data_IF_052275473568
#
_entry.id   IF_052275473568
#
_cell.length_a   1.000
_cell.length_b   1.000
_cell.length_c   1.000
_cell.angle_alpha   90.00
_cell.angle_beta   90.00
_cell.angle_gamma   90.00
#
_symmetry.space_group_name_H-M   'P 1'
#
loop_
_entity.id
_entity.type
_entity.pdbx_description
1 polymer ?
#
# COMPACT_ATOMS: atom_id res chain seq x y z
N UNK A 1 12.79 44.19 9.79
CA UNK A 1 11.94 42.78 10.08
C UNK A 1 12.97 42.23 8.81
N UNK A 2 13.83 41.08 9.50
CA UNK A 2 14.57 40.28 9.23
C UNK A 2 14.20 39.35 8.35
N UNK A 3 15.23 38.93 7.23
CA UNK A 3 14.79 37.72 5.79
C UNK A 3 14.66 36.68 7.06
N UNK A 4 15.13 36.10 7.93
CA UNK A 4 15.02 34.65 8.57
C UNK A 4 13.93 34.96 9.24
N UNK A 5 12.96 35.83 9.57
CA UNK A 5 11.63 35.68 10.60
C UNK A 5 10.51 35.63 9.16
N UNK A 6 10.66 36.12 7.70
CA UNK A 6 9.60 36.17 7.05
C UNK A 6 9.94 34.52 5.82
N UNK A 7 11.03 33.82 6.02
CA UNK A 7 11.49 32.73 5.42
C UNK A 7 10.48 31.77 6.55
N UNK A 8 10.96 32.10 8.35
CA UNK A 8 10.55 30.51 8.63
C UNK A 8 8.76 31.18 9.08
N UNK A 9 8.25 31.85 8.63
CA UNK A 9 6.59 31.90 9.01
C UNK A 9 5.89 31.74 7.51
N UNK A 10 7.02 31.82 6.12
CA UNK A 10 6.61 31.05 5.08
C UNK A 10 7.26 29.89 4.62
N UNK A 11 7.70 29.13 5.52
CA UNK A 11 8.26 27.83 5.60
C UNK A 11 7.18 27.07 6.77
N UNK A 12 6.34 27.50 7.26
CA UNK A 12 5.69 27.25 8.60
C UNK A 12 4.39 27.11 7.92
N UNK A 13 3.64 27.95 7.52
CA UNK A 13 2.74 27.86 6.46
C UNK A 13 2.24 26.28 4.93
N UNK A 14 3.31 26.67 4.60
CA UNK A 14 4.14 25.59 4.01
C UNK A 14 4.15 23.99 4.50
N UNK A 15 4.79 23.62 5.60
CA UNK A 15 4.23 22.61 6.60
C UNK A 15 2.95 22.40 6.44
N UNK A 16 2.18 23.12 6.47
CA UNK A 16 0.78 22.49 6.66
C UNK A 16 0.31 22.07 5.51
N UNK A 17 0.61 22.42 4.12
CA UNK A 17 0.43 22.31 2.93
C UNK A 17 0.95 20.63 2.62
N UNK A 18 2.05 20.77 2.96
CA UNK A 18 3.05 19.53 2.94
C UNK A 18 2.30 18.27 3.88
N UNK A 19 2.11 18.40 4.94
CA UNK A 19 1.39 17.94 6.08
C UNK A 19 0.01 17.22 5.03
N UNK A 20 -0.77 18.25 4.55
CA UNK A 20 -1.72 17.84 4.41
C UNK A 20 -1.85 16.75 2.62
N UNK A 21 -0.73 17.64 1.80
CA UNK A 21 -0.58 16.62 0.80
C UNK A 21 -0.16 14.95 1.18
N UNK A 22 1.19 14.83 2.52
CA UNK A 22 1.35 13.67 2.44
C UNK A 22 0.22 13.19 3.30
N UNK A 23 -1.14 12.67 3.93
CA UNK A 23 -2.18 12.53 4.38
C UNK A 23 -2.94 12.00 2.73
N UNK A 24 -2.96 13.21 1.60
CA UNK A 24 -3.55 12.54 0.73
C UNK A 24 -3.15 11.87 -0.19
N UNK A 25 -1.69 11.37 -0.04
CA UNK A 25 -0.97 10.71 -0.64
C UNK A 25 -0.94 9.06 0.16
N UNK A 26 -1.08 9.47 1.12
CA UNK A 26 -1.17 7.80 1.64
C UNK A 26 -2.31 7.83 1.96
N UNK A 27 -3.38 7.99 1.95
CA UNK A 27 -4.81 8.08 1.55
C UNK A 27 -5.26 7.53 0.00
N UNK A 28 -4.91 7.73 -1.26
CA UNK A 28 -4.77 7.61 -2.03
C UNK A 28 -4.05 6.11 -2.57
N UNK A 29 -3.01 5.77 -1.85
CA UNK A 29 -2.14 4.76 -1.95
C UNK A 29 -2.65 3.59 -1.06
N UNK A 30 -3.57 3.88 0.20
CA UNK A 30 -4.14 2.63 0.99
C UNK A 30 -5.55 2.52 0.69
N UNK A 31 -6.30 3.31 -0.27
CA UNK A 31 -7.38 2.91 -0.96
C UNK A 31 -7.14 2.12 -1.97
N UNK A 32 -6.03 2.07 -2.77
CA UNK A 32 -5.56 1.70 -4.20
C UNK A 32 -5.25 0.46 -3.32
N UNK A 33 -4.32 -0.02 -2.66
CA UNK A 33 -3.86 -1.06 -2.06
C UNK A 33 -5.18 -1.98 -1.78
N UNK A 34 -6.03 -1.51 -1.01
CA UNK A 34 -7.28 -2.09 -0.17
C UNK A 34 -7.90 -2.79 -1.70
N UNK A 35 -8.42 -1.79 -2.57
CA UNK A 35 -9.48 -2.45 -4.00
C UNK A 35 -8.03 -3.39 -4.95
N UNK A 36 -7.18 -3.69 -4.80
CA UNK A 36 -6.20 -3.89 -5.51
C UNK A 36 -6.40 -5.67 -5.29
N UNK A 37 -6.24 -5.30 -3.67
CA UNK A 37 -6.48 -6.92 -2.81
C UNK A 37 -7.86 -7.63 -3.19
N UNK A 38 -8.91 -6.33 -2.38
CA UNK A 38 -10.14 -6.91 -3.42
C UNK A 38 -10.62 -7.62 -4.55
N UNK A 39 -9.60 -6.46 -5.44
CA UNK A 39 -10.14 -7.46 -7.46
C UNK A 39 -9.68 -8.23 -6.95
N UNK A 40 -8.14 -8.98 -6.82
CA UNK A 40 -7.51 -10.45 -6.80
C UNK A 40 -7.58 -11.29 -6.10
N UNK A 41 -8.28 -11.02 -4.69
CA UNK A 41 -8.61 -12.09 -3.90
C UNK A 41 -10.16 -12.38 -3.89
N UNK A 42 -10.55 -13.66 -3.55
CA UNK A 42 -11.99 -14.28 -3.70
C UNK A 42 -12.52 -13.76 -2.75
N UNK A 43 -13.74 -13.35 -2.08
CA UNK A 43 -14.66 -12.92 -1.29
C UNK A 43 -14.90 -14.08 -0.33
N UNK A 44 -15.06 -15.16 -0.23
CA UNK A 44 -15.09 -16.09 0.19
C UNK A 44 -13.85 -17.29 -0.18
N UNK A 45 -13.74 -18.35 1.19
CA UNK A 45 -13.50 -19.53 0.76
C UNK A 45 -14.23 -20.09 -0.38
N UNK A 46 -15.25 -20.31 -0.16
CA UNK A 46 -16.30 -21.24 -0.52
C UNK A 46 -16.63 -20.72 -2.42
N UNK A 47 -16.26 -19.75 -2.36
CA UNK A 47 -15.99 -18.74 -4.29
C UNK A 47 -14.90 -19.12 -4.78
N UNK A 48 -13.92 -19.60 -3.39
CA UNK A 48 -12.42 -20.38 -4.44
C UNK A 48 -12.57 -21.64 -4.59
N UNK A 49 -13.25 -22.59 -3.34
CA UNK A 49 -13.29 -23.96 -4.01
C UNK A 49 -13.97 -24.05 -5.15
N UNK A 50 -15.61 -23.24 -5.08
CA UNK A 50 -16.44 -23.62 -6.58
C UNK A 50 -15.67 -23.44 -7.80
N UNK A 51 -15.00 -22.16 -7.91
CA UNK A 51 -13.97 -22.22 -9.27
C UNK A 51 -12.99 -23.69 -9.01
N UNK A 52 -12.18 -24.01 -7.76
CA UNK A 52 -11.65 -25.00 -8.00
C UNK A 52 -12.02 -26.73 -8.89
N UNK A 53 -13.14 -26.45 -7.89
CA UNK A 53 -13.90 -27.79 -8.34
C UNK A 53 -14.60 -27.68 -9.75
N UNK A 54 -15.00 -26.69 -10.10
CA UNK A 54 -14.98 -26.57 -12.24
C UNK A 54 -14.01 -26.48 -12.57
N UNK A 55 -12.87 -25.92 -12.23
CA UNK A 55 -11.18 -25.81 -13.09
C UNK A 55 -10.70 -27.12 -13.25
N UNK A 56 -10.16 -27.82 -12.09
CA UNK A 56 -9.65 -29.03 -12.25
C UNK A 56 -9.99 -29.79 -13.12
N UNK A 57 -11.32 -30.72 -12.94
CA UNK A 57 -11.48 -31.42 -13.83
C UNK A 57 -10.90 -31.71 -15.27
N UNK A 58 -11.76 -29.96 -15.59
CA UNK A 58 -11.26 -29.29 -17.37
C UNK A 58 -9.84 -29.84 -17.35
N UNK A 59 -8.82 -28.99 -16.84
CA UNK A 59 -7.64 -29.30 -16.39
C UNK A 59 -7.08 -30.81 -16.55
N UNK A 60 -7.78 -31.75 -15.79
CA UNK A 60 -7.27 -33.19 -15.83
C UNK A 60 -7.72 -33.68 -17.00
N UNK A 61 -8.73 -33.29 -17.58
CA UNK A 61 -9.71 -33.73 -18.89
C UNK A 61 -8.80 -33.37 -20.22
N UNK A 62 -7.77 -32.28 -19.78
CA UNK A 62 -7.17 -32.00 -21.14
C UNK A 62 -8.02 -30.73 -22.25
N UNK A 63 -9.06 -30.25 -21.23
CA UNK A 63 -10.33 -29.29 -22.09
C UNK A 63 -10.01 -28.00 -22.00
N UNK A 64 -8.66 -27.43 -22.33
CA UNK A 64 -7.59 -26.38 -22.37
C UNK A 64 -8.79 -25.12 -22.82
N UNK A 65 -9.51 -25.33 -23.65
CA UNK A 65 -9.82 -24.16 -24.52
C UNK A 65 -11.02 -23.73 -23.20
N UNK A 66 -11.93 -24.84 -22.64
CA UNK A 66 -12.74 -24.80 -21.63
C UNK A 66 -12.26 -23.53 -20.57
N UNK A 67 -11.08 -24.22 -20.28
CA UNK A 67 -10.40 -22.90 -19.16
C UNK A 67 -9.92 -22.40 -19.54
N UNK A 68 -9.58 -21.73 -20.49
CA UNK A 68 -9.55 -20.14 -20.81
C UNK A 68 -10.70 -19.59 -21.33
N UNK A 69 -11.81 -19.81 -21.61
CA UNK A 69 -13.17 -19.33 -21.45
C UNK A 69 -13.72 -19.23 -20.00
N UNK A 70 -13.23 -20.30 -19.19
CA UNK A 70 -14.06 -20.27 -17.75
C UNK A 70 -12.97 -19.04 -17.02
N UNK A 71 -11.84 -18.54 -17.55
CA UNK A 71 -10.70 -17.65 -17.04
C UNK A 71 -10.73 -16.46 -17.40
N UNK A 72 -10.49 -16.33 -19.09
CA UNK A 72 -10.21 -15.06 -19.44
C UNK A 72 -11.16 -13.88 -18.77
N UNK A 73 -12.59 -13.52 -18.92
CA UNK A 73 -12.39 -12.47 -17.74
C UNK A 73 -12.93 -12.46 -16.62
N UNK A 74 -11.90 -12.75 -15.59
CA UNK A 74 -11.70 -13.20 -14.68
C UNK A 74 -10.58 -12.20 -13.88
N UNK A 75 -10.60 -11.00 -13.52
CA UNK A 75 -9.78 -10.11 -12.18
C UNK A 75 -8.94 -11.11 -11.34
N UNK A 76 -9.76 -11.88 -10.77
CA UNK A 76 -9.00 -12.76 -9.91
C UNK A 76 -7.47 -12.93 -10.10
N UNK A 77 -6.95 -13.47 -9.50
CA UNK A 77 -4.98 -13.82 -9.40
C UNK A 77 -5.35 -14.94 -9.89
N UNK A 78 -5.92 -16.48 -8.67
CA UNK A 78 -6.06 -17.89 -9.30
C UNK A 78 -6.78 -17.94 -11.04
N UNK A 79 -7.65 -17.61 -11.49
CA UNK A 79 -8.24 -17.87 -12.68
C UNK A 79 -7.07 -17.44 -13.87
N UNK A 80 -6.43 -16.26 -13.43
CA UNK A 80 -5.69 -15.91 -14.33
C UNK A 80 -4.43 -16.28 -14.34
N UNK A 81 -3.76 -16.80 -13.10
CA UNK A 81 -2.48 -18.44 -13.04
C UNK A 81 -3.00 -19.39 -13.57
N UNK A 82 -3.91 -19.84 -13.66
CA UNK A 82 -4.84 -20.81 -14.08
C UNK A 82 -4.40 -21.10 -15.96
N UNK A 83 -5.05 -20.04 -16.38
CA UNK A 83 -4.56 -19.92 -18.05
C UNK A 83 -3.39 -20.16 -18.06
N UNK A 84 -2.63 -18.87 -17.85
CA UNK A 84 -1.45 -18.43 -17.65
C UNK A 84 -0.49 -20.05 -17.48
N UNK A 85 -0.95 -20.80 -16.51
CA UNK A 85 -0.34 -21.62 -16.31
C UNK A 85 -0.41 -23.08 -17.52
N UNK A 86 -2.01 -23.06 -18.25
CA UNK A 86 -2.41 -23.92 -18.86
C UNK A 86 -1.70 -23.74 -20.50
N UNK A 87 -1.47 -22.16 -20.85
CA UNK A 87 -1.23 -21.79 -21.93
C UNK A 87 0.28 -22.37 -22.18
N UNK A 88 1.01 -22.18 -21.41
CA UNK A 88 2.28 -22.92 -20.89
C UNK A 88 3.02 -24.35 -20.40
N UNK A 89 1.50 -24.94 -20.61
CA UNK A 89 1.80 -26.36 -20.64
C UNK A 89 2.96 -27.23 -20.93
N UNK A 90 3.47 -26.76 -21.85
CA UNK A 90 4.68 -27.28 -23.21
C UNK A 90 6.08 -27.27 -22.11
N UNK A 91 5.45 -26.31 -21.37
CA UNK A 91 7.16 -26.34 -20.58
C UNK A 91 7.32 -27.59 -19.22
N UNK A 92 8.68 -27.70 -19.33
CA UNK A 92 8.86 -28.91 -18.36
C UNK A 92 8.51 -27.94 -16.68
N UNK A 93 7.92 -29.28 -15.90
CA UNK A 93 7.48 -29.24 -14.61
C UNK A 93 8.22 -27.64 -13.84
N UNK A 94 9.45 -28.17 -13.66
CA UNK A 94 10.18 -27.02 -12.85
C UNK A 94 10.29 -25.86 -13.84
N UNK A 95 10.39 -25.45 -14.87
CA UNK A 95 10.50 -24.06 -15.80
C UNK A 95 8.68 -23.76 -15.56
N UNK A 96 8.11 -24.86 -15.15
CA UNK A 96 6.62 -23.85 -15.15
C UNK A 96 6.15 -23.10 -14.23
N UNK A 97 6.49 -24.08 -12.97
CA UNK A 97 6.54 -23.69 -11.89
C UNK A 97 7.18 -21.95 -11.15
N UNK A 98 8.89 -22.43 -12.08
CA UNK A 98 9.33 -20.99 -11.95
C UNK A 98 8.56 -19.95 -12.82
N UNK A 99 8.23 -20.13 -13.95
CA UNK A 99 7.36 -18.78 -15.01
C UNK A 99 6.71 -18.23 -13.57
N UNK A 100 5.69 -19.15 -13.49
CA UNK A 100 4.51 -18.77 -12.67
C UNK A 100 4.72 -18.20 -11.45
N UNK A 101 5.96 -18.48 -10.67
CA UNK A 101 6.13 -18.47 -9.55
C UNK A 101 6.75 -16.54 -9.86
N UNK A 102 7.39 -16.55 -10.76
CA UNK A 102 8.19 -14.93 -11.25
C UNK A 102 7.26 -14.11 -11.82
N UNK A 103 5.49 -14.39 -12.45
CA UNK A 103 4.57 -13.69 -12.84
C UNK A 103 3.96 -13.14 -11.54
N UNK A 104 3.90 -13.97 -10.43
CA UNK A 104 2.92 -13.83 -9.44
C UNK A 104 3.72 -12.67 -8.77
N UNK A 105 4.79 -13.03 -8.63
CA UNK A 105 5.82 -11.99 -7.79
C UNK A 105 6.05 -10.58 -8.46
N UNK A 106 5.86 -10.29 -9.82
CA UNK A 106 5.91 -9.23 -10.48
C UNK A 106 4.89 -8.76 -10.88
N UNK A 107 3.78 -9.50 -11.70
CA UNK A 107 2.16 -8.48 -11.98
C UNK A 107 1.43 -8.74 -10.56
N UNK A 108 1.57 -9.35 -9.86
CA UNK A 108 0.48 -9.56 -8.47
C UNK A 108 1.33 -8.53 -7.22
N UNK A 109 2.52 -9.05 -6.83
CA UNK A 109 3.20 -8.11 -5.41
C UNK A 109 4.01 -7.34 -5.85
N UNK A 110 4.25 -7.28 -6.86
CA UNK A 110 5.04 -5.79 -7.13
C UNK A 110 4.08 -4.99 -7.24
N UNK A 111 3.25 -4.75 -7.19
CA UNK A 111 2.13 -3.55 -7.62
C UNK A 111 1.43 -3.36 -5.68
N UNK A 112 1.49 -4.38 -5.52
CA UNK A 112 0.95 -4.05 -3.96
C UNK A 112 2.24 -4.07 -2.68
N UNK A 113 3.48 -4.49 -3.18
CA UNK A 113 4.77 -3.72 -2.55
C UNK A 113 4.76 -2.33 -2.76
N UNK A 114 5.18 -1.90 -4.02
CA UNK A 114 5.14 -0.55 -4.23
C UNK A 114 3.82 0.43 -3.42
N UNK A 115 2.78 0.21 -3.31
CA UNK A 115 1.58 0.96 -2.57
C UNK A 115 2.38 0.72 -1.34
N UNK A 116 2.26 -0.46 -0.81
CA UNK A 116 2.75 -0.46 0.64
C UNK A 116 3.96 0.25 1.33
N UNK A 117 5.09 0.09 0.05
CA UNK A 117 5.93 1.39 1.12
C UNK A 117 5.88 2.52 0.54
N UNK A 118 4.95 3.06 -0.21
CA UNK A 118 4.54 4.52 -0.38
C UNK A 118 3.94 4.55 0.96
N UNK A 119 2.81 3.78 1.55
CA UNK A 119 2.36 4.04 2.70
C UNK A 119 3.25 3.96 4.23
N UNK A 120 4.21 3.50 4.36
CA UNK A 120 5.66 3.79 4.84
C UNK A 120 6.01 4.40 5.04
N UNK A 121 6.67 5.17 3.71
CA UNK A 121 6.59 6.58 3.63
C UNK A 121 6.39 7.16 4.68
N UNK A 122 4.86 7.38 3.92
CA UNK A 122 3.61 8.76 4.85
C UNK A 122 4.18 8.56 6.27
N UNK A 123 3.80 7.43 6.37
CA UNK A 123 3.88 7.03 8.34
C UNK A 123 5.11 7.25 8.71
N UNK A 124 6.28 7.28 8.12
CA UNK A 124 7.38 8.10 9.02
C UNK A 124 7.75 8.96 8.58
N UNK A 125 7.39 9.94 7.37
CA UNK A 125 7.52 11.12 6.88
C UNK A 125 6.75 12.23 7.95
N UNK A 126 5.44 12.09 8.24
CA UNK A 126 4.09 12.47 8.50
C UNK A 126 4.77 13.35 10.41
N UNK A 127 5.08 12.56 11.14
CA UNK A 127 5.41 12.80 12.27
C UNK A 127 7.16 13.70 12.16
N UNK A 128 8.29 13.49 11.08
CA UNK A 128 8.88 14.35 10.95
C UNK A 128 8.98 15.42 10.11
N UNK A 129 7.60 15.65 9.52
CA UNK A 129 6.98 17.09 8.65
C UNK A 129 6.83 18.18 10.04
N UNK A 130 5.70 17.22 11.24
CA UNK A 130 5.53 17.68 12.26
C UNK A 130 6.54 18.02 12.96
N UNK A 131 7.49 17.59 13.07
CA UNK A 131 8.78 17.83 14.25
C UNK A 131 9.46 18.91 13.60
N UNK A 132 9.35 18.85 12.22
CA UNK A 132 10.14 20.10 11.15
C UNK A 132 9.54 21.39 11.51
N UNK A 133 8.23 21.26 11.71
CA UNK A 133 7.00 22.32 11.63
C UNK A 133 7.45 23.00 12.87
N UNK A 134 7.61 22.08 13.89
CA UNK A 134 7.77 22.28 15.30
C UNK A 134 8.95 23.82 15.82
N UNK A 135 10.13 23.18 15.16
CA UNK A 135 11.38 23.76 15.33
C UNK A 135 10.97 25.78 14.56
N UNK A 136 10.23 25.40 13.27
CA UNK A 136 10.51 26.43 12.59
C UNK A 136 9.37 27.32 13.36
N UNK A 137 8.45 26.96 14.01
CA UNK A 137 7.68 27.70 14.98
C UNK A 137 7.99 28.32 16.21
N UNK A 138 9.16 27.36 16.71
CA UNK A 138 9.95 27.89 17.54
C UNK A 138 11.15 28.86 17.30
N UNK A 139 11.69 28.79 16.00
CA UNK A 139 12.48 29.70 15.60
C UNK A 139 11.85 31.08 15.56
N UNK A 140 10.49 31.20 15.05
CA UNK A 140 9.80 32.35 14.43
C UNK A 140 9.47 33.13 16.27
N UNK A 141 9.05 32.24 16.60
CA UNK A 141 8.88 32.80 18.40
C UNK A 141 10.27 33.62 19.16
N UNK A 142 10.90 32.77 19.09
CA UNK A 142 12.59 32.92 19.79
C UNK A 142 13.03 34.26 18.59
N UNK A 143 13.36 34.87 17.65
CA UNK A 143 13.39 35.39 16.49
C UNK A 143 13.45 36.75 16.74
N UNK A 144 11.71 36.66 17.47
CA UNK A 144 11.18 37.89 17.62
C UNK A 144 11.64 38.68 19.00
N UNK A 145 11.97 37.57 20.29
CA UNK A 145 12.40 37.89 21.09
C UNK A 145 13.20 38.95 21.16
N UNK A 146 14.55 38.47 19.93
CA UNK A 146 15.84 38.92 19.97
C UNK A 146 15.77 40.18 19.03
N UNK A 147 14.24 40.65 18.66
CA UNK A 147 14.31 42.04 18.08
C UNK A 147 14.59 43.38 19.12
N UNK A 148 14.44 42.85 20.76
CA UNK A 148 14.26 43.88 21.71
C UNK A 148 12.97 44.42 21.86
N UNK A 149 11.79 44.22 20.77
CA UNK A 149 10.99 44.74 21.40
C UNK A 149 10.13 44.02 22.52
N UNK A 150 9.50 45.11 23.06
CA UNK A 150 8.16 44.68 24.44
C UNK A 150 7.22 43.96 24.42
N UNK A 151 7.36 42.44 24.10
CA UNK A 151 6.61 41.54 23.61
C UNK A 151 5.49 40.82 24.52
N UNK A 152 4.39 41.21 24.74
CA UNK A 152 4.35 40.32 26.00
C UNK A 152 3.79 38.54 25.94
N UNK A 153 4.14 38.12 27.16
CA UNK A 153 4.46 36.91 26.95
C UNK A 153 3.68 36.22 26.46
N UNK A 154 2.04 36.09 26.19
CA UNK A 154 0.66 35.63 25.57
C UNK A 154 1.16 35.58 24.33
N UNK A 155 1.70 36.28 23.53
CA UNK A 155 1.61 36.39 22.29
C UNK A 155 2.91 35.43 22.07
N UNK A 156 4.05 34.92 22.81
CA UNK A 156 4.66 33.80 21.78
C UNK A 156 4.23 32.58 22.98
N UNK A 157 3.29 32.48 23.83
CA UNK A 157 2.91 31.08 24.27
C UNK A 157 1.47 30.91 23.20
N UNK A 158 1.09 31.58 22.30
CA UNK A 158 0.06 31.58 21.48
C UNK A 158 1.29 30.80 20.00
N UNK A 159 2.27 31.05 19.72
CA UNK A 159 3.00 30.97 18.28
C UNK A 159 3.44 29.59 18.71
N UNK A 160 4.09 29.26 20.07
CA UNK A 160 4.50 27.96 20.20
C UNK A 160 3.22 27.11 20.49
N UNK A 161 2.37 27.45 20.84
CA UNK A 161 0.90 26.78 20.57
C UNK A 161 0.77 26.17 19.02
N UNK A 162 0.55 26.85 18.35
CA UNK A 162 1.02 26.45 17.22
C UNK A 162 1.72 25.58 16.47
N UNK A 163 2.94 25.95 17.07
CA UNK A 163 3.81 25.17 16.84
C UNK A 163 3.40 23.74 17.35
N UNK A 164 3.30 23.33 18.56
CA UNK A 164 3.02 22.01 18.85
C UNK A 164 1.59 21.33 17.75
N UNK A 165 0.72 22.06 18.13
CA UNK A 165 -0.05 21.95 17.02
C UNK A 165 0.20 21.21 15.84
N UNK A 166 0.75 21.63 15.34
CA UNK A 166 1.58 20.98 13.85
C UNK A 166 2.33 19.33 13.98
N UNK A 167 2.91 19.41 15.15
CA UNK A 167 3.49 18.10 15.45
C UNK A 167 2.22 17.31 16.09
N UNK A 168 1.77 17.43 16.58
CA UNK A 168 -0.01 16.76 16.66
C UNK A 168 -0.35 15.97 15.51
N UNK A 169 -0.72 16.88 14.38
CA UNK A 169 -1.17 16.83 13.24
C UNK A 169 -0.52 15.93 12.74
N UNK A 170 0.68 15.84 12.04
CA UNK A 170 1.97 14.67 12.01
C UNK A 170 1.42 13.31 12.71
N UNK A 171 1.33 13.36 14.07
CA UNK A 171 1.03 12.08 14.86
C UNK A 171 -0.07 11.42 14.06
N UNK A 172 -1.31 12.54 14.52
CA UNK A 172 -2.65 12.25 13.79
C UNK A 172 -2.84 11.19 12.58
N UNK A 173 -1.72 12.02 11.68
CA UNK A 173 -1.70 11.15 10.53
C UNK A 173 -1.31 9.56 10.49
N UNK A 174 -0.10 9.86 10.96
CA UNK A 174 1.39 8.36 11.01
C UNK A 174 0.59 7.73 11.85
N UNK A 175 -0.49 7.62 12.87
CA UNK A 175 -0.85 6.62 13.94
C UNK A 175 -2.02 5.99 12.76
N UNK A 176 -3.10 6.32 12.93
CA UNK A 176 -4.32 5.61 11.94
C UNK A 176 -3.55 4.99 10.38
N UNK A 177 -2.68 5.73 9.33
CA UNK A 177 -1.72 5.06 8.91
C UNK A 177 -1.03 3.90 9.15
N UNK A 178 -0.26 3.60 9.63
CA UNK A 178 0.24 2.56 10.51
C UNK A 178 -0.83 1.07 10.63
N UNK A 179 -2.02 1.35 11.53
CA UNK A 179 -3.08 0.35 12.13
C UNK A 179 -3.61 -0.12 10.61
N UNK A 180 -4.18 0.74 9.63
CA UNK A 180 -4.19 0.02 8.29
C UNK A 180 -3.12 -0.28 7.42
N UNK A 181 -1.95 0.40 7.54
CA UNK A 181 -1.58 -0.60 6.59
C UNK A 181 -0.89 -2.20 7.27
N UNK A 182 -0.98 -2.45 8.79
CA UNK A 182 -0.77 -3.65 8.89
C UNK A 182 -2.16 -4.22 8.55
N UNK A 183 -3.34 -3.67 8.67
CA UNK A 183 -4.54 -4.35 8.27
C UNK A 183 -4.32 -4.93 6.71
N UNK A 184 -3.74 -4.20 5.53
CA UNK A 184 -3.47 -4.49 4.51
C UNK A 184 -2.45 -5.52 4.67
N UNK A 185 -1.56 -5.54 5.46
CA UNK A 185 -0.17 -6.66 4.87
C UNK A 185 -1.16 -7.83 5.79
N UNK A 186 -2.05 -7.68 6.89
CA UNK A 186 -2.33 -9.20 7.14
C UNK A 186 -3.39 -9.26 5.58
N UNK A 187 -4.33 -8.70 5.12
CA UNK A 187 -4.90 -9.17 4.14
C UNK A 187 -3.90 -9.63 2.76
N UNK A 188 -2.87 -9.14 2.51
CA UNK A 188 -1.98 -9.53 1.35
C UNK A 188 -1.96 -10.95 1.76
N UNK A 189 -0.81 -10.46 2.81
CA UNK A 189 -0.58 -12.71 3.65
C UNK A 189 -1.37 -13.42 3.28
N UNK A 190 -2.51 -13.66 3.64
CA UNK A 190 -4.44 -14.32 3.55
C UNK A 190 -4.35 -14.54 2.32
N UNK A 191 -4.02 -13.67 1.70
CA UNK A 191 -4.66 -13.42 -0.24
C UNK A 191 -3.53 -14.56 -0.94
N UNK A 192 -2.10 -14.22 -0.38
CA UNK A 192 -0.97 -14.88 -0.87
C UNK A 192 -0.80 -16.61 -0.36
N UNK A 193 -1.09 -16.83 0.97
CA UNK A 193 -1.17 -18.34 1.24
C UNK A 193 -2.14 -18.88 0.85
N UNK A 194 -3.41 -18.27 0.46
CA UNK A 194 -4.76 -19.01 -0.66
C UNK A 194 -4.78 -19.11 -1.91
N UNK A 195 -3.70 -18.18 -2.53
CA UNK A 195 -3.03 -18.12 -3.76
C UNK A 195 -2.01 -19.14 -4.07
N UNK A 196 -1.13 -19.10 -3.59
CA UNK A 196 -0.12 -20.34 -3.14
C UNK A 196 -0.44 -21.59 -2.93
N UNK A 197 -1.45 -22.01 -2.41
CA UNK A 197 -2.45 -23.29 -2.07
C UNK A 197 -3.41 -24.18 -3.27
N UNK A 198 -4.04 -22.91 -3.94
CA UNK A 198 -4.58 -22.97 -5.20
C UNK A 198 -3.75 -23.18 -6.30
N UNK A 199 -2.47 -22.07 -6.10
CA UNK A 199 -1.79 -22.74 -7.48
C UNK A 199 -0.69 -23.93 -7.73
N UNK A 200 -0.36 -24.62 -6.24
CA UNK A 200 -0.07 -25.93 -6.26
C UNK A 200 -1.21 -26.99 -6.92
N UNK A 201 -2.45 -26.64 -6.61
CA UNK A 201 -3.27 -27.84 -6.91
C UNK A 201 -3.24 -27.85 -8.54
N UNK A 202 -3.35 -26.57 -9.20
CA UNK A 202 -3.60 -26.12 -10.52
C UNK A 202 -2.37 -27.17 -11.09
N UNK A 203 -1.15 -26.85 -10.63
CA UNK A 203 0.26 -27.32 -11.13
C UNK A 203 0.26 -28.71 -11.33
N UNK A 204 -0.50 -29.15 -9.57
CA UNK A 204 -0.11 -30.55 -9.54
C UNK A 204 -1.32 -31.59 -10.64
N UNK A 205 -2.37 -31.05 -10.79
CA UNK A 205 -3.28 -31.61 -11.96
C UNK A 205 -2.63 -31.19 -13.76
N UNK A 206 -1.85 -30.18 -13.75
CA UNK A 206 -1.19 -29.80 -15.16
C UNK A 206 -0.41 -31.30 -14.79
N UNK A 207 0.24 -31.81 -13.93
CA UNK A 207 1.35 -32.81 -14.03
C UNK A 207 1.11 -34.26 -14.19
N UNK A 208 -0.17 -34.58 -13.57
CA UNK A 208 -1.00 -35.69 -13.91
C UNK A 208 -1.78 -36.30 -14.95
N UNK A 209 -1.27 -35.15 -16.04
CA UNK A 209 -1.57 -35.24 -17.22
C UNK A 209 -0.43 -36.06 -18.48
N UNK A 210 0.65 -35.78 -17.73
CA UNK A 210 2.17 -35.91 -18.77
C UNK A 210 2.32 -37.45 -18.23
#
# INVERSE_FOLDING_TARGET
MNAANSFASLLEDWCYGFLALNFFWGLYHLVLGFRRVKQLSFKSHDDQAELMDELLPLIEAGQFDSVEELCADDARALPQLAYMAVENRDLAEPQLRQLVAEVVQRDIFGDLEYRSRWIATVIKSGPLLGLFGTVLGMMAAFGRIGTGAKIQPSEIAGEISIALICTAMGLITAIPFNFMMASLNNRIRKFQDALGAGLVRILDALKHRS
#
